data_IF_893790060537
#
_entry.id   IF_893790060537
#
_cell.length_a   1.000
_cell.length_b   1.000
_cell.length_c   1.000
_cell.angle_alpha   90.00
_cell.angle_beta   90.00
_cell.angle_gamma   90.00
#
_symmetry.space_group_name_H-M   'P 1'
#
loop_
_entity.id
_entity.type
_entity.pdbx_description
1 polymer ?
#
# COMPACT_ATOMS: atom_id res chain seq x y z
N UNK A 1 23.95 -10.48 -9.80
CA UNK A 1 22.57 -9.99 -9.06
C UNK A 1 22.40 -8.78 -8.55
N UNK A 2 21.96 -8.09 -8.76
CA UNK A 2 21.76 -6.60 -8.48
C UNK A 2 20.55 -6.66 -7.32
N UNK A 3 20.86 -5.59 -6.20
CA UNK A 3 19.95 -5.61 -5.14
C UNK A 3 19.15 -4.00 -5.45
N UNK A 4 17.66 -4.22 -5.13
CA UNK A 4 16.95 -3.34 -5.44
C UNK A 4 15.86 -3.20 -4.13
N UNK A 5 15.89 -2.16 -3.88
CA UNK A 5 15.28 -2.18 -2.14
C UNK A 5 14.09 -1.36 -2.66
N UNK A 6 12.73 -1.89 -2.35
CA UNK A 6 11.32 -1.57 -1.75
C UNK A 6 10.92 -1.20 -0.27
N UNK A 7 9.94 -0.58 -0.40
CA UNK A 7 9.23 -0.10 1.13
C UNK A 7 7.89 0.01 0.64
N UNK A 8 7.40 0.04 1.83
CA UNK A 8 5.90 0.36 2.30
C UNK A 8 5.21 -1.17 2.51
N UNK A 9 5.62 -2.25 1.97
CA UNK A 9 5.31 -3.37 2.73
C UNK A 9 6.21 -3.70 3.51
N UNK A 10 7.15 -3.66 4.13
CA UNK A 10 8.38 -3.70 4.82
C UNK A 10 9.32 -2.21 4.79
N UNK A 11 9.85 -1.86 5.79
CA UNK A 11 10.75 -0.74 6.06
C UNK A 11 11.77 -0.32 4.79
N UNK A 12 12.64 -1.89 4.49
CA UNK A 12 13.19 -2.28 3.24
C UNK A 12 13.25 -3.80 2.78
N UNK A 13 12.54 -3.53 2.18
CA UNK A 13 11.85 -4.97 0.89
C UNK A 13 13.09 -5.61 0.24
N UNK A 14 13.76 -6.38 0.35
CA UNK A 14 15.25 -6.49 -0.65
C UNK A 14 14.68 -7.64 -1.76
N UNK A 15 14.61 -6.79 -3.03
CA UNK A 15 14.44 -7.56 -4.08
C UNK A 15 15.57 -7.86 -4.96
N UNK A 16 15.81 -8.79 -5.92
CA UNK A 16 16.98 -9.36 -6.57
C UNK A 16 16.17 -9.44 -7.74
N UNK A 17 17.88 -8.82 -9.02
CA UNK A 17 17.42 -8.70 -10.38
C UNK A 17 18.75 -8.49 -10.76
N UNK A 18 18.24 -9.79 -11.90
CA UNK A 18 19.60 -10.82 -12.60
C UNK A 18 19.32 -10.23 -13.96
N UNK A 19 20.42 -9.58 -14.18
CA UNK A 19 20.09 -9.15 -15.84
C UNK A 19 20.06 -10.15 -16.68
N UNK A 20 21.33 -10.98 -16.71
CA UNK A 20 21.58 -12.34 -17.34
C UNK A 20 20.57 -12.84 -17.44
N UNK A 21 19.59 -12.95 -16.68
CA UNK A 21 18.34 -14.30 -16.95
C UNK A 21 17.35 -14.03 -17.29
N UNK A 22 17.06 -12.49 -17.00
CA UNK A 22 16.40 -11.57 -17.22
C UNK A 22 15.39 -11.66 -16.15
N UNK A 23 15.41 -11.76 -14.69
CA UNK A 23 14.44 -12.62 -13.67
C UNK A 23 14.38 -11.74 -12.49
N UNK A 24 13.72 -11.07 -12.04
CA UNK A 24 13.44 -10.33 -11.09
C UNK A 24 12.39 -11.10 -9.62
N UNK A 25 13.62 -11.66 -8.53
CA UNK A 25 12.86 -12.23 -7.22
C UNK A 25 12.52 -10.85 -6.78
N UNK A 26 10.85 -10.84 -6.54
CA UNK A 26 10.55 -9.46 -5.89
C UNK A 26 9.39 -9.84 -4.60
N UNK A 27 9.82 -11.10 -4.12
CA UNK A 27 9.53 -11.39 -2.98
C UNK A 27 7.67 -10.87 -2.70
N UNK A 28 7.68 -10.00 -1.55
CA UNK A 28 5.94 -9.52 -1.58
C UNK A 28 5.69 -7.79 -2.17
N UNK A 29 6.95 -7.48 -2.64
CA UNK A 29 7.04 -6.69 -3.32
C UNK A 29 6.27 -6.01 -4.57
N UNK A 30 6.00 -7.44 -5.17
CA UNK A 30 5.31 -7.21 -6.38
C UNK A 30 4.86 -8.94 -6.77
N UNK A 31 3.56 -8.57 -6.45
CA UNK A 31 2.62 -10.08 -5.99
C UNK A 31 1.90 -10.10 -7.70
N UNK A 32 1.44 -11.17 -8.67
CA UNK A 32 0.77 -11.31 -9.45
C UNK A 32 -1.01 -10.77 -9.41
N UNK A 33 -1.56 -10.63 -8.47
CA UNK A 33 -3.36 -10.79 -8.58
C UNK A 33 -3.38 -10.14 -7.11
N UNK A 34 -2.62 -10.00 -5.91
CA UNK A 34 -2.96 -9.59 -4.75
C UNK A 34 -1.97 -8.79 -4.47
N UNK A 35 -2.49 -7.64 -3.67
CA UNK A 35 -2.29 -6.27 -3.33
C UNK A 35 -1.52 -6.96 -2.20
N UNK A 36 0.32 -6.55 -1.86
CA UNK A 36 0.83 -6.54 -0.21
C UNK A 36 0.03 -5.59 0.53
N UNK A 37 0.39 -6.30 1.65
CA UNK A 37 -0.16 -5.36 2.58
C UNK A 37 0.60 -4.33 3.20
N UNK A 38 0.17 -2.82 3.12
CA UNK A 38 1.03 -1.66 3.57
C UNK A 38 0.24 -0.92 4.72
N UNK A 39 0.80 -1.47 5.69
CA UNK A 39 0.39 -1.34 7.24
C UNK A 39 0.86 -0.23 7.61
N UNK A 40 0.50 0.74 8.32
CA UNK A 40 0.92 1.20 9.61
C UNK A 40 0.96 0.85 10.79
N UNK A 41 2.05 0.62 11.90
CA UNK A 41 1.80 -0.10 12.52
C UNK A 41 1.62 0.43 14.09
N UNK A 42 1.49 0.22 14.77
CA UNK A 42 1.15 0.83 16.59
C UNK A 42 2.47 1.61 17.18
N UNK A 43 3.58 0.79 17.11
CA UNK A 43 4.77 1.77 17.22
C UNK A 43 5.23 2.66 16.32
N UNK A 44 4.90 2.92 15.29
CA UNK A 44 5.36 3.82 14.46
C UNK A 44 3.85 4.61 13.51
N UNK A 45 2.90 5.30 14.72
CA UNK A 45 1.31 5.87 14.53
C UNK A 45 1.33 7.04 13.26
N UNK A 46 2.40 7.43 13.16
CA UNK A 46 2.25 8.20 11.82
C UNK A 46 3.25 8.60 10.92
N UNK A 47 3.84 7.14 10.76
CA UNK A 47 4.46 6.31 9.16
C UNK A 47 3.39 6.67 8.05
N UNK A 48 4.58 7.09 7.08
CA UNK A 48 3.99 6.98 5.69
C UNK A 48 4.02 5.90 4.92
N UNK A 49 3.75 4.64 5.11
CA UNK A 49 4.18 3.25 4.32
C UNK A 49 3.31 3.59 3.08
N UNK A 50 2.65 4.26 2.28
CA UNK A 50 1.69 4.16 1.60
C UNK A 50 2.46 5.24 0.61
N UNK A 51 2.61 6.09 0.91
CA UNK A 51 3.58 6.79 0.48
C UNK A 51 4.85 6.24 -0.14
N UNK A 52 5.46 5.43 0.46
CA UNK A 52 7.33 4.42 0.13
C UNK A 52 6.61 3.45 -0.36
N UNK A 53 5.64 2.91 -0.51
CA UNK A 53 4.96 1.92 -1.53
C UNK A 53 4.52 2.25 -3.02
N UNK A 54 4.01 3.47 -2.81
CA UNK A 54 3.58 4.11 -4.29
C UNK A 54 5.09 4.89 -4.98
N UNK A 55 5.82 5.52 -4.48
CA UNK A 55 6.97 5.71 -4.41
C UNK A 55 8.13 4.59 -4.74
N UNK A 56 7.78 3.40 -4.50
CA UNK A 56 8.78 2.33 -4.77
C UNK A 56 8.15 1.65 -5.95
N UNK A 57 6.90 1.44 -6.25
CA UNK A 57 6.35 1.04 -7.23
C UNK A 57 6.46 1.70 -8.53
N UNK A 58 6.88 3.18 -8.88
CA UNK A 58 7.23 4.28 -9.46
C UNK A 58 8.92 3.72 -10.00
N UNK A 59 9.47 3.42 -8.98
CA UNK A 59 11.04 3.20 -9.16
C UNK A 59 11.08 2.09 -9.59
N UNK A 60 10.46 1.10 -8.93
CA UNK A 60 10.38 -0.58 -9.59
C UNK A 60 10.12 -0.52 -11.43
N UNK A 61 9.06 0.29 -11.60
CA UNK A 61 8.68 0.61 -13.30
C UNK A 61 9.87 0.93 -14.24
N UNK A 62 10.74 1.89 -13.59
CA UNK A 62 11.89 2.20 -13.66
C UNK A 62 13.41 1.43 -14.07
N UNK A 63 13.29 1.17 -12.79
CA UNK A 63 14.44 0.09 -12.58
C UNK A 63 13.84 -1.54 -12.75
N UNK A 64 13.71 -1.99 -13.50
CA UNK A 64 13.77 -3.43 -14.08
C UNK A 64 12.68 -3.54 -15.48
N UNK A 65 13.25 -4.63 -16.39
CA UNK A 65 12.67 -4.58 -17.66
C UNK A 65 11.52 -5.01 -17.82
N UNK A 66 10.70 -4.64 -18.76
CA UNK A 66 9.32 -4.55 -18.61
C UNK A 66 8.57 -6.08 -19.36
N UNK A 67 9.87 -6.53 -19.69
CA UNK A 67 9.76 -8.20 -20.27
C UNK A 67 10.04 -8.98 -18.99
N UNK A 68 10.78 -8.77 -18.20
CA UNK A 68 11.59 -9.56 -17.04
C UNK A 68 9.91 -10.25 -16.40
N UNK A 69 10.86 -11.69 -16.33
CA UNK A 69 10.00 -12.82 -15.43
C UNK A 69 10.49 -12.30 -14.05
N UNK A 70 9.15 -11.80 -13.24
CA UNK A 70 8.60 -11.91 -11.92
C UNK A 70 8.12 -12.94 -11.32
N UNK A 71 9.25 -13.36 -10.44
CA UNK A 71 9.10 -14.05 -8.87
C UNK A 71 8.77 -13.79 -7.65
N UNK A 72 7.51 -13.95 -7.07
CA UNK A 72 6.44 -13.17 -6.43
C UNK A 72 7.17 -14.70 -5.39
N UNK A 73 7.04 -13.93 -3.91
CA UNK A 73 6.16 -15.09 -2.64
C UNK A 73 5.11 -15.84 -2.69
N UNK A 74 4.39 -15.04 -3.17
CA UNK A 74 2.84 -15.68 -3.43
C UNK A 74 2.18 -15.93 -4.70
N UNK A 75 1.67 -16.95 -5.09
CA UNK A 75 0.75 -16.50 -6.51
C UNK A 75 2.10 -17.20 -7.29
N UNK A 76 1.61 -17.31 -8.94
CA UNK A 76 2.63 -17.74 -9.74
C UNK A 76 3.17 -16.55 -10.28
N UNK A 77 4.87 -17.47 -11.00
CA UNK A 77 5.66 -16.24 -12.00
C UNK A 77 4.77 -15.99 -12.43
N UNK A 78 5.17 -14.95 -13.22
CA UNK A 78 4.60 -13.88 -14.04
C UNK A 78 5.50 -12.90 -14.93
N UNK A 79 4.70 -12.78 -16.30
CA UNK A 79 5.36 -11.41 -17.01
C UNK A 79 4.69 -10.26 -16.88
N UNK A 80 5.02 -8.96 -17.16
CA UNK A 80 4.20 -7.64 -17.04
C UNK A 80 4.51 -7.07 -15.87
N UNK A 81 5.83 -7.03 -15.59
CA UNK A 81 5.60 -5.96 -13.86
C UNK A 81 5.25 -4.93 -13.81
N UNK A 82 5.50 -4.15 -15.26
CA UNK A 82 4.82 -2.50 -15.27
C UNK A 82 3.61 -2.60 -15.26
N UNK A 83 2.91 -3.81 -16.16
CA UNK A 83 1.56 -3.55 -16.14
C UNK A 83 0.93 -3.73 -14.74
N UNK A 84 1.36 -4.64 -13.96
CA UNK A 84 1.31 -4.68 -12.91
C UNK A 84 1.75 -3.83 -11.67
N UNK A 85 2.62 -3.07 -11.85
CA UNK A 85 2.92 -2.08 -11.09
C UNK A 85 2.13 -0.63 -10.89
N UNK A 86 1.40 -0.61 -12.27
CA UNK A 86 0.64 0.68 -12.62
C UNK A 86 -0.68 0.23 -12.08
N UNK A 87 -1.02 -1.02 -12.19
CA UNK A 87 -2.77 -1.92 -11.54
C UNK A 87 -2.74 -1.31 -10.12
N UNK A 88 -1.34 -1.40 -9.18
CA UNK A 88 -1.37 -1.44 -7.56
C UNK A 88 -1.32 0.26 -7.93
N UNK A 89 -0.47 0.93 -8.40
CA UNK A 89 -0.70 2.15 -7.86
C UNK A 89 -2.35 2.48 -8.18
N UNK A 90 -2.88 2.52 -9.57
CA UNK A 90 -4.11 2.76 -9.98
C UNK A 90 -5.05 2.25 -8.81
N UNK A 91 -5.08 1.25 -8.44
CA UNK A 91 -5.87 0.26 -6.89
C UNK A 91 -5.49 1.42 -5.87
N UNK A 92 -4.38 1.77 -5.53
CA UNK A 92 -4.49 2.64 -4.29
C UNK A 92 -4.63 3.79 -4.47
N UNK A 93 -4.92 4.87 -5.63
CA UNK A 93 -5.43 6.02 -5.89
C UNK A 93 -7.07 5.68 -6.49
N UNK A 94 -7.22 4.66 -6.47
CA UNK A 94 -8.99 4.78 -6.27
C UNK A 94 -9.65 4.61 -4.88
N UNK A 95 -8.83 3.84 -4.17
CA UNK A 95 -9.24 3.64 -2.54
C UNK A 95 -8.82 5.01 -2.33
N UNK A 96 -7.98 6.10 -2.52
CA UNK A 96 -7.82 7.15 -1.76
C UNK A 96 -8.95 8.17 -2.36
N UNK A 97 -9.18 8.36 -3.43
CA UNK A 97 -10.95 8.93 -3.94
C UNK A 97 -12.26 8.29 -3.05
N UNK A 98 -12.12 7.35 -3.08
CA UNK A 98 -13.27 6.49 -2.00
C UNK A 98 -13.15 7.47 -0.80
N UNK A 99 -11.87 7.17 -0.01
CA UNK A 99 -11.55 7.61 1.11
C UNK A 99 -12.21 9.34 1.36
N UNK A 100 -11.38 9.97 0.47
CA UNK A 100 -11.93 11.40 0.42
C UNK A 100 -13.22 11.82 0.36
N UNK A 101 -14.19 11.20 -0.27
CA UNK A 101 -15.72 11.23 -0.50
C UNK A 101 -16.33 10.36 1.14
N UNK A 102 -15.82 9.79 1.07
CA UNK A 102 -16.62 8.84 2.88
C UNK A 102 -16.19 10.08 3.70
N UNK A 103 -15.24 10.58 3.69
CA UNK A 103 -14.78 11.63 5.11
C UNK A 103 -15.16 13.01 4.76
N UNK A 104 -16.18 13.50 3.95
CA UNK A 104 -16.90 14.77 3.69
C UNK A 104 -17.52 15.19 5.09
N UNK A 105 -17.98 13.82 5.99
CA UNK A 105 -17.98 13.71 7.47
C UNK A 105 -17.24 13.28 7.88
N UNK A 106 -16.91 13.67 9.40
CA UNK A 106 -15.79 13.30 9.83
C UNK A 106 -16.09 11.55 10.58
N UNK A 107 -15.00 10.95 9.80
CA UNK A 107 -14.89 9.65 10.11
C UNK A 107 -13.65 8.86 10.86
N UNK A 108 -14.15 7.98 11.71
CA UNK A 108 -13.17 7.08 12.32
C UNK A 108 -12.44 6.25 11.21
N UNK A 109 -11.13 5.65 11.91
CA UNK A 109 -10.25 4.75 10.80
C UNK A 109 -11.28 3.36 10.31
N UNK A 110 -12.04 2.98 11.31
CA UNK A 110 -12.89 1.52 11.38
C UNK A 110 -14.32 1.66 10.95
N UNK A 111 -14.67 3.02 10.71
CA UNK A 111 -16.01 3.31 9.54
C UNK A 111 -15.51 3.51 8.28
N UNK A 112 -14.24 3.19 7.99
CA UNK A 112 -13.18 3.43 6.70
C UNK A 112 -13.85 1.68 6.17
N UNK A 113 -13.71 1.02 6.65
CA UNK A 113 -13.03 -0.52 6.09
C UNK A 113 -14.11 -0.90 5.00
N UNK A 114 -15.10 -0.36 4.80
CA UNK A 114 -16.18 -0.83 3.63
C UNK A 114 -15.84 -0.14 2.40
N UNK A 115 -14.85 0.75 2.29
CA UNK A 115 -14.40 1.94 1.24
C UNK A 115 -13.26 1.01 0.72
N UNK A 116 -12.44 0.26 1.31
CA UNK A 116 -10.89 -0.03 1.15
C UNK A 116 -11.65 -2.06 0.76
N UNK A 117 -12.10 -2.99 1.82
CA UNK A 117 -12.24 -4.03 1.44
C UNK A 117 -13.54 -4.89 0.96
N UNK A 118 -13.76 -5.30 0.30
CA UNK A 118 -14.54 -6.12 -0.34
C UNK A 118 -15.51 -7.17 0.76
N UNK A 119 -15.07 -7.84 1.43
CA UNK A 119 -15.67 -8.42 2.43
C UNK A 119 -15.23 -7.61 4.04
N UNK A 120 -16.35 -8.58 4.50
CA UNK A 120 -16.51 -7.72 6.20
C UNK A 120 -15.38 -8.25 6.78
N UNK A 121 -14.89 -7.78 7.66
CA UNK A 121 -13.75 -7.63 8.31
C UNK A 121 -13.94 -8.22 9.69
N UNK A 122 -13.45 -9.55 10.07
CA UNK A 122 -12.80 -10.66 11.05
C UNK A 122 -11.97 -10.41 12.19
N UNK A 123 -12.15 -10.73 12.91
CA UNK A 123 -11.02 -10.14 14.21
C UNK A 123 -9.79 -10.84 13.87
N UNK A 124 -9.78 -11.92 13.19
CA UNK A 124 -7.78 -12.50 12.67
C UNK A 124 -7.61 -11.29 11.62
N UNK A 125 -8.24 -10.75 10.96
CA UNK A 125 -7.61 -9.77 9.85
C UNK A 125 -7.98 -8.55 10.41
N UNK A 126 -8.66 -7.85 11.60
CA UNK A 126 -8.74 -6.78 12.04
C UNK A 126 -7.58 -5.83 12.42
N UNK A 127 -6.13 -5.84 12.79
CA UNK A 127 -5.26 -5.40 12.80
C UNK A 127 -4.68 -5.14 11.44
N UNK A 128 -4.74 -5.92 10.50
CA UNK A 128 -4.26 -5.48 9.29
C UNK A 128 -5.21 -4.60 8.38
N UNK A 129 -6.11 -4.83 8.55
CA UNK A 129 -7.49 -3.62 8.40
C UNK A 129 -7.41 -2.44 8.75
N UNK A 130 -6.98 -2.27 10.00
CA UNK A 130 -6.48 -1.27 10.98
C UNK A 130 -5.52 -0.27 10.11
N UNK A 131 -4.20 -1.44 10.27
CA UNK A 131 -2.71 -0.90 9.63
C UNK A 131 -3.07 -0.04 8.28
N UNK A 132 -3.71 -0.70 7.51
CA UNK A 132 -3.86 -0.19 5.70
C UNK A 132 -5.00 0.74 5.61
N UNK A 133 -5.79 1.04 6.29
CA UNK A 133 -6.85 1.81 6.47
C UNK A 133 -5.92 3.37 6.99
N UNK A 134 -5.54 3.34 8.26
CA UNK A 134 -4.16 4.21 9.04
C UNK A 134 -3.37 4.58 7.63
N UNK A 135 -2.72 4.22 6.76
CA UNK A 135 -1.77 3.99 5.62
C UNK A 135 -2.23 5.19 4.82
N UNK A 136 -3.74 4.52 4.42
CA UNK A 136 -4.24 5.46 3.45
C UNK A 136 -4.26 6.94 4.03
N UNK A 137 -5.12 6.93 5.21
CA UNK A 137 -5.29 8.20 5.64
C UNK A 137 -4.09 9.15 6.33
N UNK A 138 -2.88 8.52 6.91
CA UNK A 138 -1.89 9.21 7.11
C UNK A 138 -0.95 9.73 5.85
N UNK A 139 -1.79 9.07 4.41
CA UNK A 139 -1.49 9.67 3.20
C UNK A 139 -1.62 11.09 2.54
N UNK A 140 -3.45 10.81 2.86
CA UNK A 140 -4.08 11.90 2.68
C UNK A 140 -4.70 13.01 3.34
N UNK A 141 -3.67 13.24 4.34
CA UNK A 141 -3.53 14.08 5.57
C UNK A 141 -1.99 14.47 5.23
N UNK A 142 -0.82 13.79 4.70
CA UNK A 142 0.25 14.61 4.26
C UNK A 142 0.25 14.91 3.10
N UNK A 143 -0.35 14.59 2.40
CA UNK A 143 -1.30 15.65 0.99
C UNK A 143 -2.08 16.84 1.59
N UNK A 144 -2.54 17.08 2.61
CA UNK A 144 -3.44 18.58 3.06
C UNK A 144 -4.89 17.84 2.37
N UNK A 145 -5.50 16.96 2.08
CA UNK A 145 -6.72 16.54 1.78
C UNK A 145 -7.29 15.96 3.37
N UNK A 146 -7.08 15.46 3.63
CA UNK A 146 -7.83 15.28 5.25
C UNK A 146 -7.14 16.27 6.76
N UNK A 147 -7.95 16.40 7.30
CA UNK A 147 -7.74 16.85 8.70
C UNK A 147 -7.88 15.76 9.18
N UNK A 148 -6.90 15.39 10.79
CA UNK A 148 -7.17 14.64 11.98
C UNK A 148 -7.52 15.57 12.90
N UNK A 149 -8.38 14.96 13.29
CA UNK A 149 -8.69 15.42 15.10
C UNK A 149 -8.90 14.23 15.66
N UNK A 150 -8.73 14.70 17.55
CA UNK A 150 -8.71 13.50 18.45
C UNK A 150 -10.00 14.65 19.39
N UNK A 151 -10.76 13.34 19.69
CA UNK A 151 -11.93 13.53 20.63
C UNK A 151 -11.45 13.43 22.17
N UNK A 152 -12.30 13.50 23.14
CA UNK A 152 -11.96 13.62 24.32
C UNK A 152 -11.96 12.17 24.55
N UNK A 153 -12.18 10.95 24.19
CA UNK A 153 -12.35 9.89 24.27
C UNK A 153 -10.83 9.14 23.75
N UNK A 154 -10.26 10.11 23.03
CA UNK A 154 -8.40 9.86 22.59
C UNK A 154 -9.10 9.25 21.23
N UNK A 155 -10.15 8.81 20.51
CA UNK A 155 -10.24 8.48 19.18
C UNK A 155 -9.63 9.08 18.11
N UNK A 156 -9.03 9.20 16.86
CA UNK A 156 -8.79 10.31 15.98
C UNK A 156 -9.91 10.22 14.92
N UNK A 157 -10.46 11.17 14.49
CA UNK A 157 -11.30 11.33 13.72
C UNK A 157 -10.93 11.85 12.30
N UNK A 158 -10.95 12.03 11.01
CA UNK A 158 -10.30 12.52 9.59
C UNK A 158 -11.83 13.25 9.15
N UNK A 159 -11.65 14.25 8.62
CA UNK A 159 -12.88 14.70 7.48
C UNK A 159 -11.88 15.50 6.69
N UNK A 160 -12.58 15.84 5.20
CA UNK A 160 -11.70 16.01 4.00
C UNK A 160 -11.72 17.83 4.07
N UNK A 161 -10.62 18.50 3.50
CA UNK A 161 -10.20 20.04 4.11
C UNK A 161 -11.16 20.53 2.49
#
# INVERSE_FOLDING_TARGET
WNIIVGRGHAPEHVCLMCPALNVFIAGDQLLPSISSNVSVWPTEPHSNPLKDWLDSCAMLQQSIPADVLVLPSHGQVFFGAHQRLQRLIDGHEKSLVKLLDACQQPQRNVDLFSQLFRRPITDDVLTLAVGETQAHLNYLVSKNKLQASTDNMGANWYQTI
#
